data_IF_838319641521
#
_entry.id   IF_838319641521
#
_cell.length_a   1.000
_cell.length_b   1.000
_cell.length_c   1.000
_cell.angle_alpha   90.00
_cell.angle_beta   90.00
_cell.angle_gamma   90.00
#
_symmetry.space_group_name_H-M   'P 1'
#
loop_
_entity.id
_entity.type
_entity.pdbx_description
1 polymer ?
#
# COMPACT_ATOMS: atom_id res chain seq x y z
N UNK A 1 7.11 -6.19 0.52
CA UNK A 1 6.53 -5.19 -0.84
C UNK A 1 5.37 -4.68 -0.23
N UNK A 2 5.79 -3.25 -0.69
CA UNK A 2 4.15 -2.41 -0.18
C UNK A 2 4.32 -2.51 1.19
N UNK A 3 4.76 -2.34 2.05
CA UNK A 3 4.36 -1.80 3.56
C UNK A 3 4.91 -0.40 4.00
N UNK A 4 4.54 0.26 4.80
CA UNK A 4 5.00 1.33 5.36
C UNK A 4 6.41 1.53 5.94
N UNK A 5 6.68 -0.18 6.56
CA UNK A 5 8.02 0.23 7.25
C UNK A 5 8.96 0.35 5.72
N UNK A 6 8.65 -0.76 4.83
CA UNK A 6 9.53 -0.53 3.22
C UNK A 6 9.55 1.09 2.68
N UNK A 7 8.63 1.55 3.03
CA UNK A 7 8.58 2.53 2.52
C UNK A 7 9.58 3.82 3.00
N UNK A 8 9.37 3.91 4.38
CA UNK A 8 10.43 4.45 5.61
C UNK A 8 11.58 3.67 5.24
N UNK A 9 11.93 2.86 5.02
CA UNK A 9 13.55 2.39 4.92
C UNK A 9 13.83 2.57 3.72
N UNK A 10 13.07 3.04 2.46
CA UNK A 10 13.72 3.33 1.23
C UNK A 10 14.15 4.51 1.43
N UNK A 11 13.34 5.43 2.22
CA UNK A 11 13.76 6.87 2.37
C UNK A 11 14.80 7.23 3.03
N UNK A 12 14.95 6.20 4.25
CA UNK A 12 16.24 6.14 5.11
C UNK A 12 17.54 5.92 4.62
N UNK A 13 17.15 4.87 3.68
CA UNK A 13 18.65 4.79 2.63
C UNK A 13 18.64 5.68 1.25
N UNK A 14 18.05 6.47 1.18
CA UNK A 14 18.37 7.29 0.21
C UNK A 14 17.65 7.30 -0.97
N UNK A 15 16.88 6.30 -1.04
CA UNK A 15 15.61 6.28 -2.22
C UNK A 15 15.31 7.47 -3.01
N UNK A 16 15.63 7.76 -4.13
CA UNK A 16 14.62 9.15 -4.97
C UNK A 16 13.10 8.83 -4.89
N UNK A 17 12.66 7.76 -5.20
CA UNK A 17 11.97 7.19 -5.71
C UNK A 17 11.48 5.61 -5.30
N UNK A 18 10.45 6.02 -4.89
CA UNK A 18 9.47 4.16 -5.35
C UNK A 18 8.49 4.35 -6.11
N UNK A 19 7.96 2.69 -6.61
CA UNK A 19 6.80 2.05 -7.09
C UNK A 19 6.28 1.34 -6.16
N UNK A 20 4.77 1.86 -6.29
CA UNK A 20 3.59 0.87 -5.28
C UNK A 20 2.27 0.88 -6.49
N UNK A 21 1.65 -0.51 -5.99
CA UNK A 21 0.70 -0.69 -6.83
C UNK A 21 -0.83 -0.50 -5.96
N UNK A 22 -1.90 0.31 -6.52
CA UNK A 22 -3.16 0.12 -5.80
C UNK A 22 -4.04 -0.39 -6.18
N UNK A 23 -5.27 -0.94 -5.04
CA UNK A 23 -6.40 -1.53 -4.98
C UNK A 23 -7.47 -0.83 -4.59
N UNK A 24 -8.30 -0.71 -5.07
CA UNK A 24 -9.37 -0.58 -4.19
C UNK A 24 -10.35 -1.36 -3.62
N UNK A 25 -10.47 -1.10 -2.56
CA UNK A 25 -11.49 -1.89 -1.70
C UNK A 25 -12.85 -2.04 -1.81
N UNK A 26 -14.14 -2.36 -1.30
CA UNK A 26 -15.32 -3.12 -1.10
C UNK A 26 -16.08 -1.55 -0.81
N UNK A 27 -15.66 -1.15 0.30
CA UNK A 27 -16.02 0.29 0.91
C UNK A 27 -15.06 1.42 -0.08
N UNK A 28 -14.78 1.73 -0.92
CA UNK A 28 -13.78 2.63 -1.75
C UNK A 28 -12.61 2.97 -1.11
N UNK A 29 -12.23 2.37 0.07
CA UNK A 29 -10.54 3.21 0.68
C UNK A 29 -10.05 2.32 -0.39
N UNK A 30 -8.53 3.22 -1.12
CA UNK A 30 -7.61 3.12 -2.05
C UNK A 30 -6.74 2.44 -0.79
N UNK A 31 -6.18 1.48 -1.44
CA UNK A 31 -4.73 0.36 -0.34
C UNK A 31 -3.67 0.24 -1.57
N UNK A 32 -2.51 0.23 -0.76
CA UNK A 32 -1.49 -0.56 -1.73
C UNK A 32 -0.82 -1.91 -1.49
N UNK A 33 -1.33 -2.67 -2.76
CA UNK A 33 -0.47 -3.96 -2.41
C UNK A 33 -1.03 -4.36 -4.01
N UNK A 34 0.44 -5.24 -4.14
CA UNK A 34 0.72 -5.78 -5.37
C UNK A 34 -0.56 -6.90 -6.05
N UNK A 35 -0.59 -7.71 -5.58
CA UNK A 35 -1.18 -9.01 -5.65
C UNK A 35 -3.10 -8.17 -5.90
N UNK A 36 -4.18 -8.83 -6.65
CA UNK A 36 -5.51 -8.26 -6.47
C UNK A 36 -6.31 -9.32 -4.92
N UNK A 37 -5.46 -10.31 -4.78
CA UNK A 37 -6.12 -11.36 -3.92
C UNK A 37 -5.02 -10.73 -2.47
N UNK A 38 -5.72 -11.21 -1.43
CA UNK A 38 -4.76 -11.63 -0.06
C UNK A 38 -4.44 -12.90 -0.15
N UNK A 39 -2.87 -12.89 0.93
CA UNK A 39 -2.70 -14.33 0.74
C UNK A 39 -3.68 -15.69 1.21
N UNK A 40 -4.77 -14.94 2.19
CA UNK A 40 -6.06 -15.83 2.35
C UNK A 40 -6.99 -16.30 1.21
N UNK A 41 -6.72 -15.64 0.06
CA UNK A 41 -7.07 -15.90 -1.34
C UNK A 41 -8.75 -14.74 -1.06
N UNK A 42 -8.80 -14.22 -0.29
CA UNK A 42 -10.05 -13.06 -0.32
C UNK A 42 -9.46 -12.15 -1.91
N UNK A 43 -10.42 -11.59 -2.34
CA UNK A 43 -10.13 -10.45 -3.45
C UNK A 43 -10.48 -9.17 -2.75
N UNK A 44 -9.51 -8.29 -2.72
CA UNK A 44 -9.08 -6.77 -2.17
C UNK A 44 -10.93 -6.05 -2.67
N UNK A 45 -11.24 -5.97 -4.23
CA UNK A 45 -12.47 -5.69 -4.69
C UNK A 45 -13.57 -5.60 -3.78
N UNK A 46 -13.46 -7.20 -3.37
CA UNK A 46 -15.20 -7.66 -2.17
C UNK A 46 -14.71 -7.56 -1.14
N UNK A 47 -13.84 -6.68 -0.86
CA UNK A 47 -13.37 -7.01 1.32
C UNK A 47 -13.38 -5.35 1.44
N UNK A 48 -14.04 -5.29 2.75
CA UNK A 48 -14.17 -3.37 3.03
C UNK A 48 -12.39 -3.26 3.94
N UNK A 49 -12.38 -2.15 3.95
CA UNK A 49 -10.92 -2.00 4.76
C UNK A 49 -10.86 -2.23 5.73
N UNK A 50 -11.89 -2.51 6.93
CA UNK A 50 -11.95 -2.43 7.60
C UNK A 50 -11.73 -4.15 8.40
N UNK A 51 -11.84 -5.18 7.22
CA UNK A 51 -11.70 -6.39 7.50
C UNK A 51 -10.05 -6.96 6.09
N UNK A 52 -9.08 -5.75 5.91
CA UNK A 52 -8.24 -6.42 5.09
C UNK A 52 -7.06 -6.84 6.62
N UNK A 53 -5.76 -7.30 6.57
CA UNK A 53 -4.71 -7.37 7.36
C UNK A 53 -4.18 -6.24 7.70
N UNK A 54 -3.53 -5.56 9.29
CA UNK A 54 -3.38 -4.22 9.52
C UNK A 54 -2.17 -3.73 8.47
N UNK A 55 -1.24 -4.79 7.84
CA UNK A 55 -0.46 -5.03 7.12
C UNK A 55 -0.01 -4.45 5.60
N UNK A 56 -1.88 -4.03 4.99
CA UNK A 56 -2.18 -3.61 3.68
C UNK A 56 -1.84 -2.12 4.22
N UNK A 57 -1.14 -1.02 3.85
CA UNK A 57 -1.71 0.49 4.52
C UNK A 57 -2.70 0.64 3.21
N UNK A 58 -3.39 1.98 4.01
CA UNK A 58 -4.23 2.60 2.80
C UNK A 58 -3.19 3.22 1.98
N UNK A 59 -3.63 3.55 0.74
CA UNK A 59 -2.92 4.83 -0.09
C UNK A 59 -2.06 6.24 0.94
N UNK A 60 -3.23 6.83 1.44
CA UNK A 60 -2.65 7.53 2.19
C UNK A 60 -1.36 7.61 3.35
N UNK A 61 -0.98 6.13 4.30
CA UNK A 61 -0.44 5.91 4.86
C UNK A 61 0.94 5.78 4.20
N UNK A 62 0.80 5.12 2.70
CA UNK A 62 1.85 5.04 2.13
C UNK A 62 2.74 6.16 1.41
N UNK A 63 1.95 6.72 1.25
CA UNK A 63 2.19 8.51 0.71
C UNK A 63 3.14 9.00 1.26
N UNK A 64 2.34 9.06 2.94
CA UNK A 64 2.99 9.60 3.82
C UNK A 64 4.35 9.02 4.50
N UNK A 65 4.71 8.05 4.28
CA UNK A 65 5.60 7.23 4.10
C UNK A 65 6.63 7.30 3.26
N UNK A 66 6.02 7.76 2.38
CA UNK A 66 7.03 8.25 0.97
C UNK A 66 7.50 9.89 1.30
N UNK A 67 7.54 10.68 2.43
CA UNK A 67 7.58 11.52 2.03
C UNK A 67 8.91 12.13 1.72
N UNK A 68 9.47 12.86 0.59
CA UNK A 68 10.11 13.35 -0.14
C UNK A 68 11.04 12.30 -1.12
N UNK A 69 9.89 11.47 -1.61
CA UNK A 69 10.44 10.90 -2.70
C UNK A 69 9.04 11.13 -3.63
N UNK A 70 10.03 10.65 -4.87
CA UNK A 70 8.97 10.47 -6.07
C UNK A 70 7.95 9.18 -6.74
N UNK A 71 6.62 9.26 -6.04
CA UNK A 71 5.70 7.99 -6.13
C UNK A 71 5.20 8.08 -7.24
N UNK A 72 5.70 6.56 -8.00
CA UNK A 72 5.05 5.81 -8.88
C UNK A 72 4.03 4.91 -8.70
N UNK A 73 2.96 4.90 -9.64
CA UNK A 73 2.03 4.40 -9.09
C UNK A 73 1.18 3.40 -10.65
#
# INVERSE_FOLDING_TARGET
ENTVAAFRRAGEMGADAVELDVRRTADGVLVVHHNPHLADGRLIATTANRDLPPTVPTLGEALDACEGMWVNV
#
